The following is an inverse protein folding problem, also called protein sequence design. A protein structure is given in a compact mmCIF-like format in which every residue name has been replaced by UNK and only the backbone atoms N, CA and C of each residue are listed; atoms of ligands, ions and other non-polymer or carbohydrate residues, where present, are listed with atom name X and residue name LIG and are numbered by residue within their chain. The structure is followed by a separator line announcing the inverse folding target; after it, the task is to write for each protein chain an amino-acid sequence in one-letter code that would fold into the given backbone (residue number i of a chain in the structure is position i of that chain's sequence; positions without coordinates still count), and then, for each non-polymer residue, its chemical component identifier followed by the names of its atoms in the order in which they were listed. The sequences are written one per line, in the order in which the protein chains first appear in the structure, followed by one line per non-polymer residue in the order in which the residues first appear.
data_IF_681986344307
#
_entry.id   IF_681986344307
#
_cell.length_a   1.000
_cell.length_b   1.000
_cell.length_c   1.000
_cell.angle_alpha   90.00
_cell.angle_beta   90.00
_cell.angle_gamma   90.00
#
_symmetry.space_group_name_H-M   'P 1'
#
loop_
_entity.id
_entity.type
_entity.pdbx_description
1 polymer ?
#
# COMPACT_ATOMS: atom_id res chain seq x y z
N UNK A 1 22.05 -20.12 -11.73
CA UNK A 1 21.81 -18.85 -12.22
C UNK A 1 20.40 -18.58 -12.34
N UNK A 2 20.04 -17.34 -11.62
CA UNK A 2 18.83 -16.40 -11.53
C UNK A 2 17.29 -16.94 -12.33
N UNK A 3 16.51 -17.77 -12.27
CA UNK A 3 15.53 -17.97 -12.73
C UNK A 3 14.02 -17.55 -11.83
N UNK A 4 14.30 -17.03 -10.56
CA UNK A 4 13.57 -16.73 -9.92
C UNK A 4 12.80 -14.79 -9.80
N UNK A 5 13.21 -14.11 -11.30
CA UNK A 5 13.15 -12.79 -10.61
C UNK A 5 12.37 -12.48 -11.45
N UNK A 6 11.06 -12.96 -12.60
CA UNK A 6 10.41 -12.87 -13.63
C UNK A 6 9.05 -12.75 -13.02
N UNK A 7 8.23 -13.37 -11.66
CA UNK A 7 6.73 -13.41 -11.50
C UNK A 7 6.73 -12.16 -10.50
N UNK A 8 7.61 -11.11 -10.04
CA UNK A 8 7.81 -9.49 -10.10
C UNK A 8 7.21 -8.73 -10.76
N UNK A 9 6.46 -9.04 -12.14
CA UNK A 9 5.98 -8.02 -13.39
C UNK A 9 4.92 -7.11 -13.09
N UNK A 10 4.22 -6.70 -11.57
CA UNK A 10 3.61 -5.96 -11.62
C UNK A 10 4.47 -4.98 -10.22
N UNK A 11 5.40 -4.02 -10.58
CA UNK A 11 6.16 -3.34 -9.67
C UNK A 11 5.02 -2.14 -8.89
N UNK A 12 4.59 -2.87 -7.90
CA UNK A 12 3.31 -2.62 -7.00
C UNK A 12 4.96 -0.99 -6.17
N UNK A 13 4.01 0.08 -6.06
CA UNK A 13 4.50 0.73 -5.48
C UNK A 13 4.75 1.13 -4.27
N UNK A 14 5.92 0.69 -4.09
CA UNK A 14 6.50 0.59 -2.57
C UNK A 14 7.26 1.96 -1.48
N UNK A 15 6.07 2.12 -0.77
CA UNK A 15 6.07 2.81 0.34
C UNK A 15 6.69 2.76 1.97
N UNK A 16 7.75 2.89 1.93
CA UNK A 16 8.66 2.51 3.71
C UNK A 16 7.82 3.92 4.43
N UNK A 17 6.80 3.12 5.31
CA UNK A 17 5.97 3.76 6.08
C UNK A 17 6.80 3.60 8.03
N UNK A 18 7.69 3.28 8.28
CA UNK A 18 8.77 3.38 8.74
C UNK A 18 9.61 4.39 8.69
N UNK A 19 9.83 4.88 7.78
CA UNK A 19 10.54 6.33 7.61
C UNK A 19 9.85 7.42 7.94
N UNK A 20 8.30 7.32 8.20
CA UNK A 20 7.46 8.32 7.93
C UNK A 20 6.31 8.64 9.10
N UNK A 21 5.86 9.23 9.65
CA UNK A 21 4.76 9.16 10.49
C UNK A 21 3.64 8.79 10.20
N UNK A 22 2.97 7.77 10.51
CA UNK A 22 1.73 6.95 10.15
C UNK A 22 1.05 7.00 11.45
N UNK A 23 -0.42 7.39 11.16
CA UNK A 23 -1.30 8.06 11.97
C UNK A 23 -2.82 7.30 11.80
N UNK A 24 -3.64 7.45 12.28
CA UNK A 24 -5.30 7.25 11.94
C UNK A 24 -5.39 5.40 11.44
N UNK A 25 -4.04 4.25 12.09
CA UNK A 25 -4.53 3.04 11.08
C UNK A 25 -5.80 2.01 11.40
N UNK A 26 -6.20 1.61 9.93
CA UNK A 26 -7.61 1.28 10.30
C UNK A 26 -7.57 0.47 9.15
N UNK A 27 -8.11 -0.86 9.44
CA UNK A 27 -8.72 -2.38 9.05
C UNK A 27 -9.95 -2.45 9.19
N UNK A 28 -10.86 -2.62 8.59
CA UNK A 28 -12.54 -2.81 8.20
C UNK A 28 -12.14 -4.36 7.56
N UNK A 29 -12.65 -5.52 8.31
CA UNK A 29 -12.59 -7.10 7.36
C UNK A 29 -13.77 -7.06 6.39
N UNK A 30 -13.69 -7.01 5.05
CA UNK A 30 -14.73 -7.49 4.43
C UNK A 30 -15.34 -8.95 5.26
N UNK A 31 -16.92 -8.55 4.75
CA UNK A 31 -18.41 -9.36 5.20
C UNK A 31 -17.39 -10.82 4.02
N UNK A 32 -17.25 -12.13 5.00
CA UNK A 32 -16.77 -13.32 3.87
C UNK A 32 -15.38 -13.75 4.33
N UNK A 33 -14.78 -12.11 4.73
CA UNK A 33 -13.19 -13.24 5.24
C UNK A 33 -11.91 -12.70 3.50
N UNK A 34 -12.65 -12.55 2.46
CA UNK A 34 -12.49 -12.66 1.86
C UNK A 34 -10.72 -11.29 1.51
N UNK A 35 -10.39 -10.13 2.66
CA UNK A 35 -9.77 -9.48 2.83
C UNK A 35 -10.41 -8.38 3.55
N UNK A 36 -10.20 -7.13 3.49
CA UNK A 36 -10.48 -6.12 3.87
C UNK A 36 -10.03 -4.62 3.54
N UNK A 37 -10.79 -3.54 4.27
CA UNK A 37 -10.32 -2.25 3.68
C UNK A 37 -9.67 -1.85 4.96
N UNK A 38 -8.24 -1.36 4.39
CA UNK A 38 -7.16 -0.91 4.81
C UNK A 38 -7.00 0.70 4.55
N UNK A 39 -6.69 1.74 5.62
CA UNK A 39 -6.80 2.86 6.16
C UNK A 39 -5.85 3.19 6.69
N UNK A 40 -4.96 4.30 5.98
CA UNK A 40 -3.63 5.03 7.14
C UNK A 40 -3.44 5.98 6.42
N UNK A 41 -2.89 7.12 7.28
CA UNK A 41 -2.43 8.76 6.87
C UNK A 41 -0.86 8.37 7.34
N UNK A 42 -0.30 9.23 6.29
CA UNK A 42 0.96 9.16 6.00
C UNK A 42 1.68 10.32 5.98
N UNK A 43 2.83 10.63 6.30
CA UNK A 43 3.23 12.37 5.92
C UNK A 43 4.53 12.49 7.12
N UNK A 44 5.02 13.30 7.03
CA UNK A 44 5.77 14.29 5.65
C UNK A 44 6.26 13.34 4.77
N UNK A 45 5.40 13.34 3.52
CA UNK A 45 6.04 12.79 2.39
C UNK A 45 6.28 13.84 1.10
N UNK A 46 7.59 13.31 0.32
CA UNK A 46 8.82 14.31 -0.71
C UNK A 46 7.62 14.08 -1.54
N UNK A 47 7.52 15.18 -2.59
CA UNK A 47 6.85 15.56 -3.72
C UNK A 47 6.64 14.64 -4.85
N UNK A 48 7.78 13.40 -4.84
CA UNK A 48 8.04 12.47 -5.67
C UNK A 48 7.24 11.31 -5.35
N UNK A 49 7.43 10.84 -4.34
CA UNK A 49 6.00 9.78 -3.87
C UNK A 49 4.87 10.53 -3.38
N UNK A 50 4.76 11.54 -3.97
CA UNK A 50 3.22 11.88 -3.45
C UNK A 50 3.00 11.82 -5.29
N UNK A 51 3.56 11.90 -6.22
CA UNK A 51 3.28 11.89 -7.52
C UNK A 51 2.99 10.70 -7.55
N UNK A 52 4.01 9.78 -7.34
CA UNK A 52 3.75 8.43 -7.97
C UNK A 52 2.96 7.05 -7.04
N UNK A 53 2.34 8.04 -5.71
CA UNK A 53 0.94 7.91 -4.69
C UNK A 53 -0.25 7.64 -5.72
N UNK A 54 -0.22 8.96 -6.35
CA UNK A 54 -1.20 9.59 -7.12
C UNK A 54 -1.15 8.71 -8.37
N UNK A 55 -0.10 8.44 -9.34
CA UNK A 55 0.06 8.15 -10.00
C UNK A 55 -0.67 6.07 -10.25
N UNK A 56 -0.22 5.58 -8.76
CA UNK A 56 -0.65 4.27 -8.25
C UNK A 56 -2.60 4.66 -8.59
N UNK A 57 -2.87 5.50 -7.93
CA UNK A 57 -4.26 5.10 -7.59
C UNK A 57 -5.00 5.45 -9.05
N UNK A 58 -4.50 6.66 -9.73
CA UNK A 58 -4.67 6.80 -10.81
C UNK A 58 -5.05 5.50 -12.01
N UNK A 59 -3.67 4.66 -11.91
CA UNK A 59 -3.19 3.21 -12.58
C UNK A 59 -4.42 2.08 -12.15
N UNK A 60 -4.69 2.43 -10.37
CA UNK A 60 -5.29 1.51 -9.75
C UNK A 60 -3.81 -0.30 -9.86
N UNK A 61 -2.94 0.16 -9.73
CA UNK A 61 -1.81 0.08 -9.66
C UNK A 61 -1.40 -0.71 -8.02
N UNK A 62 -0.65 -1.71 -7.61
CA UNK A 62 -0.74 -2.16 -6.20
C UNK A 62 0.40 -1.13 -5.63
N UNK A 63 -0.06 -0.99 -4.34
CA UNK A 63 1.03 -0.37 -3.61
C UNK A 63 1.35 -1.11 -2.12
N UNK A 64 2.65 -1.43 -2.15
CA UNK A 64 3.06 -2.13 -0.83
C UNK A 64 3.19 -1.15 0.23
N UNK A 65 2.98 -0.78 1.29
CA UNK A 65 3.39 -0.36 2.35
C UNK A 65 4.46 -0.97 3.56
N UNK A 66 5.73 -0.69 3.30
CA UNK A 66 6.49 -1.94 4.07
C UNK A 66 6.61 -1.33 5.65
N UNK A 67 5.57 -2.03 6.34
CA UNK A 67 6.24 -1.58 8.38
C UNK A 67 6.95 -2.80 8.83
N UNK A 68 7.40 -2.47 9.59
CA UNK A 68 8.59 -2.95 10.88
C UNK A 68 8.29 -4.44 11.09
N UNK A 69 6.78 -5.07 10.91
CA UNK A 69 6.80 -6.52 11.06
C UNK A 69 6.29 -7.17 9.94
N UNK A 70 5.39 -6.25 8.64
CA UNK A 70 5.31 -7.24 7.64
C UNK A 70 5.01 -6.38 6.78
N UNK A 71 5.36 -6.24 5.75
CA UNK A 71 4.58 -5.57 4.14
C UNK A 71 3.00 -6.12 4.12
N UNK A 72 2.81 -4.67 3.65
CA UNK A 72 1.00 -4.91 3.23
C UNK A 72 0.83 -4.33 1.94
N UNK A 73 -0.15 -4.75 1.15
CA UNK A 73 -0.04 -4.99 -0.06
C UNK A 73 -1.82 -4.34 -0.35
N UNK A 74 -2.01 -3.38 -1.05
CA UNK A 74 -2.91 -2.53 -1.13
C UNK A 74 -3.40 -2.56 -2.50
N UNK A 75 -4.74 -3.25 -2.93
CA UNK A 75 -5.24 -2.73 -4.55
C UNK A 75 -6.57 -1.70 -4.30
N UNK A 76 -6.79 -1.35 -5.73
CA UNK A 76 -7.76 -0.15 -5.55
C UNK A 76 -7.55 0.87 -4.39
N UNK A 77 -6.27 1.35 -4.68
CA UNK A 77 -5.71 2.43 -3.80
C UNK A 77 -6.34 3.83 -4.16
N UNK A 78 -6.84 4.54 -3.25
CA UNK A 78 -7.64 6.03 -2.84
C UNK A 78 -6.92 6.51 -1.75
N UNK A 79 -6.50 8.33 -2.38
CA UNK A 79 -5.69 8.84 -1.83
C UNK A 79 -6.39 10.23 -1.49
N UNK A 80 -6.30 10.28 -0.46
CA UNK A 80 -7.54 12.09 0.62
C UNK A 80 -5.85 12.53 0.68
N UNK A 81 -5.68 13.71 0.07
CA UNK A 81 -4.88 14.61 0.30
C UNK A 81 -5.22 15.38 1.87
N UNK A 82 -4.84 15.34 2.92
CA UNK A 82 -5.15 16.06 4.23
C UNK A 82 -4.18 17.08 4.61
N UNK A 83 -3.17 17.18 4.17
CA UNK A 83 -2.05 18.67 4.18
C UNK A 83 -0.75 18.61 2.69
N UNK A 84 -0.23 19.49 2.88
CA UNK A 84 0.64 19.33 1.58
C UNK A 84 1.79 18.15 1.68
N UNK A 85 1.91 17.73 2.43
CA UNK A 85 2.94 16.21 2.86
C UNK A 85 2.51 15.49 3.29
N UNK A 86 0.94 15.57 3.38
CA UNK A 86 0.31 14.51 3.86
C UNK A 86 -1.63 13.64 3.41
N UNK A 87 -0.59 12.32 3.53
CA UNK A 87 -1.73 11.78 2.66
C UNK A 87 -2.44 10.80 3.52
N UNK A 88 -3.84 10.52 3.35
CA UNK A 88 -4.20 9.19 3.52
C UNK A 88 -4.12 8.25 2.22
N UNK A 89 -4.13 7.13 2.71
CA UNK A 89 -4.16 6.15 1.84
C UNK A 89 -4.98 5.00 2.06
N UNK A 90 -6.03 4.96 1.22
CA UNK A 90 -7.15 3.93 1.42
C UNK A 90 -7.03 2.47 0.55
N UNK A 91 -7.05 1.27 0.85
CA UNK A 91 -6.93 0.32 -0.13
C UNK A 91 -7.38 -1.17 0.38
N UNK A 92 -7.92 -1.66 -0.71
CA UNK A 92 -8.22 -3.37 -0.10
C UNK A 92 -6.87 -3.96 -0.10
N UNK A 93 -6.51 -4.70 1.51
CA UNK A 93 -5.89 -5.68 1.71
C UNK A 93 -5.80 -6.82 0.70
N UNK A 94 -4.71 -7.26 -0.08
CA UNK A 94 -4.68 -8.66 -0.66
C UNK A 94 -3.88 -9.12 0.33
N UNK A 95 -4.30 -10.18 0.77
CA UNK A 95 -4.23 -11.29 1.35
C UNK A 95 -3.15 -12.03 1.03
N UNK A 96 -1.98 -11.94 1.34
CA UNK A 96 -1.06 -13.35 0.66
C UNK A 96 -1.76 -14.61 0.30
N UNK A 97 -1.80 -15.21 -0.47
CA UNK A 97 -2.12 -16.29 -0.82
C UNK A 97 -1.47 -17.34 0.18
N UNK A 98 -2.11 -18.04 0.94
CA UNK A 98 -1.07 -19.14 1.66
C UNK A 98 -0.40 -19.96 0.35
N UNK A 99 0.60 -19.25 -0.05
CA UNK A 99 1.57 -20.30 -0.21
C UNK A 99 1.53 -21.97 0.17
N UNK A 100 0.53 -22.54 -0.50
CA UNK A 100 0.17 -24.17 0.22
C UNK A 100 1.63 -24.98 -0.24
N UNK A 101 2.52 -25.14 0.54
CA UNK A 101 3.59 -26.39 0.62
C UNK A 101 3.88 -27.07 1.50
#
# INVERSE_FOLDING_TARGET
MAQDQERRGQLALELDCTAHQVTGQSYMPAPGGAGGLFSCSVGPLPNETLAALDEAARTHAPVCLLFDAKPLILEMVTLERKEAHRVRIVGTVVKPEKATA
#
